data_IF_761124432771
#
_entry.id   IF_761124432771
#
_cell.length_a   1.000
_cell.length_b   1.000
_cell.length_c   1.000
_cell.angle_alpha   90.00
_cell.angle_beta   90.00
_cell.angle_gamma   90.00
#
_symmetry.space_group_name_H-M   'P 1'
#
loop_
_entity.id
_entity.type
_entity.pdbx_description
1 polymer ?
#
# COMPACT_ATOMS: atom_id res chain seq x y z
N UNK A 1 13.23 12.45 28.80
CA UNK A 1 12.48 13.60 28.85
C UNK A 1 11.77 13.44 27.60
N UNK A 2 10.83 12.73 27.07
CA UNK A 2 9.82 12.84 25.65
C UNK A 2 9.26 13.78 25.73
N UNK A 3 8.99 14.84 24.94
CA UNK A 3 8.33 15.98 25.01
C UNK A 3 7.72 15.61 23.71
N UNK A 4 6.31 15.23 23.97
CA UNK A 4 5.17 15.47 22.80
C UNK A 4 5.36 16.79 22.33
N UNK A 5 4.89 16.38 20.87
CA UNK A 5 4.53 17.80 20.33
C UNK A 5 3.37 17.69 19.74
N UNK A 6 2.86 19.07 20.27
CA UNK A 6 1.60 19.18 20.67
C UNK A 6 0.76 19.34 18.86
N UNK A 7 1.62 20.24 18.02
CA UNK A 7 1.29 20.37 17.05
C UNK A 7 0.99 19.07 15.79
N UNK A 8 1.76 18.06 15.78
CA UNK A 8 1.91 16.34 15.80
C UNK A 8 0.37 15.42 16.14
N UNK A 9 0.48 15.99 17.09
CA UNK A 9 -1.04 15.41 17.76
C UNK A 9 -2.22 15.70 17.26
N UNK A 10 -2.37 17.38 16.92
CA UNK A 10 -3.19 17.85 16.32
C UNK A 10 -3.25 17.55 14.72
N UNK A 11 -2.33 18.06 14.12
CA UNK A 11 -2.80 16.96 12.50
C UNK A 11 -2.87 15.60 12.42
N UNK A 12 -2.45 14.68 12.74
CA UNK A 12 -3.53 13.13 13.03
C UNK A 12 -4.49 13.48 13.31
N UNK A 13 -5.22 13.88 14.56
CA UNK A 13 -6.53 13.92 14.90
C UNK A 13 -7.28 14.62 13.65
N UNK A 14 -7.12 15.46 13.21
CA UNK A 14 -7.43 16.54 12.09
C UNK A 14 -7.43 15.58 10.55
N UNK A 15 -7.05 14.95 10.52
CA UNK A 15 -6.50 13.64 9.62
C UNK A 15 -7.70 12.75 9.83
N UNK A 16 -7.81 12.32 11.30
CA UNK A 16 -8.71 10.78 11.54
C UNK A 16 -9.90 11.03 11.19
N UNK A 17 -10.32 12.43 11.85
CA UNK A 17 -11.65 12.89 11.56
C UNK A 17 -12.22 13.18 9.94
N UNK A 18 -11.17 13.44 9.41
CA UNK A 18 -11.24 13.86 7.61
C UNK A 18 -11.63 12.45 6.98
N UNK A 19 -10.75 11.37 7.27
CA UNK A 19 -10.88 10.23 6.55
C UNK A 19 -12.37 9.44 7.57
N UNK A 20 -12.37 9.50 9.05
CA UNK A 20 -13.92 9.44 8.89
C UNK A 20 -15.13 9.81 8.47
N UNK A 21 -14.96 11.50 7.98
CA UNK A 21 -15.90 11.83 7.39
C UNK A 21 -16.57 11.45 5.99
N UNK A 22 -15.11 11.39 5.40
CA UNK A 22 -15.08 10.77 3.92
C UNK A 22 -15.59 9.23 3.91
N UNK A 23 -15.40 8.71 4.56
CA UNK A 23 -15.97 7.17 4.42
C UNK A 23 -17.14 7.21 5.04
N UNK A 24 -17.65 7.61 6.44
CA UNK A 24 -19.09 8.08 6.68
C UNK A 24 -20.02 8.50 5.40
N UNK A 25 -19.31 10.07 5.01
CA UNK A 25 -20.42 10.04 3.26
C UNK A 25 -20.48 8.88 2.28
N UNK A 26 -19.54 8.61 1.97
CA UNK A 26 -19.36 6.77 1.11
C UNK A 26 -19.99 5.86 1.33
N UNK A 27 -19.78 5.69 2.82
CA UNK A 27 -20.86 4.55 3.00
C UNK A 27 -22.56 5.33 2.91
N UNK A 28 -23.09 6.40 3.23
CA UNK A 28 -24.44 7.26 3.24
C UNK A 28 -24.23 7.09 1.91
N UNK A 29 -23.68 7.36 0.26
CA UNK A 29 -23.85 7.46 -0.84
C UNK A 29 -24.46 6.11 -1.08
N UNK A 30 -23.67 5.30 -0.88
CA UNK A 30 -23.33 3.88 -0.92
C UNK A 30 -25.02 3.37 -0.79
N UNK A 31 -25.18 3.57 0.54
CA UNK A 31 -26.52 3.11 1.17
C UNK A 31 -27.45 3.50 0.34
N UNK A 32 -27.55 4.99 -0.15
CA UNK A 32 -28.52 5.69 -0.32
C UNK A 32 -28.80 4.72 -2.02
N UNK A 33 -27.84 4.48 -2.63
CA UNK A 33 -27.54 3.86 -4.47
C UNK A 33 -28.09 2.62 -3.72
N UNK A 34 -27.76 2.16 -3.14
CA UNK A 34 -28.89 0.70 -2.79
C UNK A 34 -29.89 0.76 -2.40
N UNK A 35 -30.54 1.81 -1.36
CA UNK A 35 -31.75 2.22 -1.44
C UNK A 35 -32.79 2.18 -2.78
N UNK A 36 -32.34 3.15 -3.56
CA UNK A 36 -33.29 3.64 -4.95
C UNK A 36 -33.08 2.50 -5.92
N UNK A 37 -32.47 1.59 -5.70
CA UNK A 37 -32.41 0.79 -6.80
C UNK A 37 -33.01 -0.46 -6.26
N UNK A 38 -32.56 -0.85 -5.09
CA UNK A 38 -33.16 -2.49 -4.80
C UNK A 38 -33.71 -2.16 -3.44
N UNK A 39 -34.55 -0.88 -3.20
CA UNK A 39 -35.01 -1.14 -1.75
C UNK A 39 -34.46 -1.50 -0.24
N UNK A 40 -35.43 -1.81 0.53
CA UNK A 40 -34.39 -1.67 1.85
C UNK A 40 -33.60 -2.84 1.98
N UNK A 41 -33.83 -4.28 1.42
CA UNK A 41 -32.79 -4.63 0.92
C UNK A 41 -31.48 -4.20 0.41
N UNK A 42 -31.29 -3.31 -0.51
CA UNK A 42 -30.54 -3.08 -1.44
C UNK A 42 -29.38 -1.64 -0.43
N UNK A 43 -30.35 -0.93 0.66
CA UNK A 43 -29.37 -0.54 1.37
C UNK A 43 -28.64 -1.26 2.93
N UNK A 44 -29.35 -1.91 3.12
CA UNK A 44 -28.75 -3.53 4.20
C UNK A 44 -27.43 -4.24 3.61
N UNK A 45 -27.87 -4.48 2.20
CA UNK A 45 -26.68 -4.60 1.61
C UNK A 45 -25.06 -3.98 1.16
N UNK A 46 -26.11 -2.99 0.60
CA UNK A 46 -24.68 -2.26 0.51
C UNK A 46 -24.03 -1.40 1.75
N UNK A 47 -24.69 -1.20 2.98
CA UNK A 47 -24.16 -1.19 4.40
C UNK A 47 -22.96 -2.10 4.85
N UNK A 48 -23.63 -3.36 4.75
CA UNK A 48 -23.00 -4.18 4.67
C UNK A 48 -21.29 -5.29 4.29
N UNK A 49 -21.84 -4.34 2.97
CA UNK A 49 -20.34 -4.54 2.03
C UNK A 49 -19.72 -3.63 2.02
N UNK A 50 -20.04 -2.42 2.73
CA UNK A 50 -19.51 -1.42 2.59
C UNK A 50 -18.84 -1.62 4.31
N UNK A 51 -19.23 -1.71 5.17
CA UNK A 51 -18.96 -2.35 6.85
C UNK A 51 -17.10 -3.58 6.47
N UNK A 52 -17.97 -4.74 5.62
CA UNK A 52 -17.14 -5.67 5.27
C UNK A 52 -15.17 -5.22 5.25
N UNK A 53 -16.38 -4.38 3.74
CA UNK A 53 -14.76 -3.41 3.03
C UNK A 53 -13.86 -2.49 3.82
N UNK A 54 -14.42 -2.16 5.37
CA UNK A 54 -13.55 -1.55 6.45
C UNK A 54 -12.82 -2.79 7.30
N UNK A 55 -13.30 -3.70 7.18
CA UNK A 55 -12.25 -4.81 7.99
C UNK A 55 -11.61 -5.89 7.45
N UNK A 56 -11.68 -5.60 5.95
CA UNK A 56 -10.84 -6.55 4.58
C UNK A 56 -9.25 -5.60 5.24
N UNK A 57 -8.54 -6.90 5.46
CA UNK A 57 -7.19 -5.95 5.74
C UNK A 57 -6.52 -5.45 5.19
N UNK A 58 -5.85 -4.44 5.35
CA UNK A 58 -4.57 -3.75 4.77
C UNK A 58 -3.39 -5.07 3.92
N UNK A 59 -3.49 -6.22 4.08
CA UNK A 59 -2.52 -7.27 3.15
C UNK A 59 -3.67 -8.11 2.58
N UNK A 60 -4.91 -8.05 2.48
CA UNK A 60 -5.78 -8.45 1.32
C UNK A 60 -6.04 -7.37 -0.07
N UNK A 61 -5.85 -6.29 0.61
CA UNK A 61 -6.07 -4.96 -0.60
C UNK A 61 -4.50 -4.99 -1.08
N UNK A 62 -3.89 -5.31 0.35
CA UNK A 62 -1.68 -5.35 -1.00
C UNK A 62 -1.86 -6.39 -2.22
N UNK A 63 -2.63 -7.48 -1.55
CA UNK A 63 -2.38 -8.70 -2.49
C UNK A 63 -2.99 -8.66 -3.98
N UNK A 64 -4.28 -8.63 -3.31
CA UNK A 64 -5.52 -7.47 -4.78
C UNK A 64 -4.95 -7.40 -5.57
N UNK A 65 -3.98 -5.74 -5.04
CA UNK A 65 -3.16 -5.14 -5.85
C UNK A 65 -1.97 -5.54 -6.75
N UNK A 66 -0.60 -6.48 -6.38
CA UNK A 66 0.09 -7.51 -6.65
C UNK A 66 -1.16 -8.72 -7.78
N UNK A 67 -1.99 -9.03 -7.20
CA UNK A 67 -2.55 -9.67 -8.39
C UNK A 67 -2.94 -9.17 -9.47
N UNK A 68 -3.29 -8.03 -9.47
CA UNK A 68 -4.37 -7.01 -10.80
C UNK A 68 -3.44 -6.73 -11.80
N UNK A 69 -1.75 -6.54 -10.99
CA UNK A 69 -0.83 -6.16 -11.36
C UNK A 69 0.08 -7.07 -12.77
N UNK A 70 -0.58 -8.80 -11.82
CA UNK A 70 0.51 -9.76 -12.63
C UNK A 70 1.56 -10.12 -11.84
N UNK A 71 1.77 -9.04 -10.84
CA UNK A 71 2.97 -9.58 -9.68
C UNK A 71 3.39 -10.68 -9.15
N UNK A 72 4.32 -10.94 -9.08
CA UNK A 72 5.31 -12.62 -9.14
C UNK A 72 6.19 -12.08 -8.26
N UNK A 73 5.94 -12.53 -6.81
CA UNK A 73 6.98 -12.96 -5.84
C UNK A 73 8.49 -13.03 -6.36
N UNK A 74 9.77 -12.62 -6.07
CA UNK A 74 11.08 -12.70 -6.46
C UNK A 74 11.67 -13.82 -5.48
N UNK A 75 12.15 -14.53 -5.41
CA UNK A 75 12.95 -15.52 -4.37
C UNK A 75 14.49 -15.12 -4.04
N UNK A 76 15.26 -14.75 -3.45
CA UNK A 76 16.65 -14.24 -3.39
C UNK A 76 17.12 -14.72 -3.84
N UNK A 77 17.29 -16.07 -4.79
CA UNK A 77 18.19 -17.07 -5.64
C UNK A 77 17.67 -15.92 -7.28
N UNK A 78 16.32 -15.83 -7.27
CA UNK A 78 16.32 -15.23 -8.74
C UNK A 78 16.39 -13.78 -8.83
N UNK A 79 16.51 -12.88 -8.42
CA UNK A 79 17.33 -11.31 -7.86
C UNK A 79 17.94 -11.40 -6.58
N UNK A 80 19.25 -12.07 -6.86
CA UNK A 80 19.77 -11.43 -5.61
C UNK A 80 20.35 -10.21 -5.13
N UNK A 81 20.48 -9.04 -6.57
CA UNK A 81 20.82 -7.75 -6.05
C UNK A 81 19.54 -6.97 -5.80
N UNK A 82 18.59 -7.26 -5.90
CA UNK A 82 17.44 -6.42 -5.47
C UNK A 82 16.95 -6.72 -3.93
N UNK A 83 17.29 -8.20 -3.58
CA UNK A 83 17.23 -8.49 -2.32
C UNK A 83 18.00 -7.53 -1.16
N UNK A 84 19.41 -7.61 -2.19
CA UNK A 84 20.77 -7.23 -0.99
C UNK A 84 20.18 -5.96 -0.79
N UNK A 85 19.62 -4.99 -1.76
CA UNK A 85 19.10 -3.74 -1.78
C UNK A 85 18.48 -3.11 -0.66
N UNK A 86 16.94 -4.12 -1.16
CA UNK A 86 15.96 -4.03 -0.26
C UNK A 86 16.74 -4.05 1.83
N UNK A 87 17.42 -5.68 1.60
CA UNK A 87 17.57 -5.07 3.13
C UNK A 87 18.38 -4.87 3.44
N UNK A 88 18.90 -3.73 2.70
CA UNK A 88 20.09 -2.36 2.82
C UNK A 88 19.11 -1.36 3.06
N UNK A 89 18.18 -1.00 2.55
CA UNK A 89 17.16 0.20 2.59
C UNK A 89 16.02 0.14 4.01
N UNK A 90 15.63 -1.36 4.03
CA UNK A 90 14.86 -1.51 5.30
C UNK A 90 15.87 -1.34 6.74
N UNK A 91 17.38 -1.73 6.83
CA UNK A 91 18.12 -1.75 7.91
C UNK A 91 17.68 -0.03 8.16
N UNK A 92 18.76 0.96 6.87
CA UNK A 92 18.43 2.01 6.89
C UNK A 92 17.19 2.80 7.32
N UNK A 93 15.81 2.70 6.91
CA UNK A 93 14.75 3.30 7.59
C UNK A 93 14.51 2.79 8.70
N UNK A 94 14.68 1.45 9.20
CA UNK A 94 14.34 0.78 10.68
C UNK A 94 13.10 0.08 10.49
N UNK A 95 13.14 -0.44 9.30
CA UNK A 95 12.08 -1.63 8.64
C UNK A 95 11.87 -2.50 9.80
N UNK A 96 11.23 -3.59 10.53
CA UNK A 96 11.10 -4.37 11.06
C UNK A 96 11.12 -5.77 9.90
N UNK A 97 10.71 -5.73 8.80
CA UNK A 97 11.03 -6.40 7.84
C UNK A 97 11.71 -5.54 6.68
N UNK A 98 12.19 -6.78 5.92
CA UNK A 98 12.73 -6.56 4.39
C UNK A 98 11.61 -6.79 3.50
N UNK A 99 11.21 -5.59 2.96
CA UNK A 99 10.09 -5.60 1.52
C UNK A 99 10.45 -6.79 0.68
N UNK A 100 9.60 -7.23 0.48
CA UNK A 100 9.80 -9.01 -0.68
C UNK A 100 9.45 -7.96 -1.95
N UNK A 101 10.58 -8.19 -3.06
CA UNK A 101 10.48 -7.76 -4.18
C UNK A 101 9.58 -8.61 -5.27
N UNK A 102 8.52 -7.81 -5.31
CA UNK A 102 7.97 -8.35 -6.63
C UNK A 102 8.14 -8.21 -8.19
N UNK A 103 8.05 -9.06 -9.01
CA UNK A 103 8.18 -8.79 -10.84
C UNK A 103 6.97 -8.08 -11.46
N UNK A 104 6.49 -7.42 -11.93
CA UNK A 104 5.54 -7.36 -12.84
C UNK A 104 5.79 -7.01 -14.34
N UNK A 105 5.46 -7.90 -15.31
CA UNK A 105 5.22 -7.98 -16.49
C UNK A 105 4.57 -6.85 -17.28
N UNK A 106 5.52 -5.90 -17.10
CA UNK A 106 4.79 -4.39 -18.02
C UNK A 106 5.75 -3.61 -18.26
N UNK A 107 5.81 -3.69 -19.67
CA UNK A 107 6.55 -2.18 -19.96
C UNK A 107 6.95 -0.64 -19.56
N UNK A 108 6.15 -0.25 -19.24
CA UNK A 108 6.52 0.51 -18.52
C UNK A 108 7.40 0.90 -16.99
N UNK A 109 7.56 1.80 -17.22
CA UNK A 109 8.84 2.22 -16.02
C UNK A 109 8.06 2.38 -15.02
N UNK A 110 8.10 1.39 -14.17
CA UNK A 110 7.44 2.07 -12.76
C UNK A 110 8.07 1.16 -11.74
N UNK A 111 7.66 1.42 -10.66
CA UNK A 111 7.91 0.81 -9.28
C UNK A 111 6.90 1.35 -8.40
N UNK A 112 6.27 0.65 -7.19
CA UNK A 112 5.15 0.58 -6.38
C UNK A 112 5.68 0.08 -4.97
N UNK A 113 5.08 0.52 -3.79
CA UNK A 113 5.32 -0.35 -2.78
C UNK A 113 3.78 -0.47 -2.33
N UNK A 114 3.69 -1.61 -1.64
CA UNK A 114 2.59 -2.56 -1.08
C UNK A 114 2.40 -2.67 0.02
N UNK A 115 1.12 -2.98 1.27
CA UNK A 115 1.28 -3.16 2.24
C UNK A 115 1.93 -2.17 3.93
N UNK A 116 2.12 -2.77 4.81
CA UNK A 116 2.55 -1.98 6.10
C UNK A 116 4.17 -2.20 6.65
N UNK A 117 4.39 -1.50 7.52
CA UNK A 117 6.10 -1.50 7.81
C UNK A 117 6.74 -2.91 8.10
N UNK A 118 5.85 -3.69 8.47
CA UNK A 118 6.10 -5.50 9.30
C UNK A 118 5.22 -6.36 8.17
N UNK A 119 4.73 -5.92 7.35
CA UNK A 119 4.06 -6.66 6.03
C UNK A 119 4.36 -6.09 4.55
N UNK A 120 5.43 -5.25 4.06
CA UNK A 120 5.14 -4.91 2.96
C UNK A 120 5.77 -5.28 1.33
N UNK A 121 5.94 -5.51 0.57
CA UNK A 121 6.32 -5.57 -0.37
C UNK A 121 6.96 -4.35 -1.79
N UNK A 122 7.55 -4.66 -2.34
CA UNK A 122 8.20 -3.85 -3.69
C UNK A 122 7.94 -4.36 -4.77
N UNK A 123 6.97 -3.45 -5.92
CA UNK A 123 6.78 -4.49 -7.51
C UNK A 123 7.79 -3.53 -8.27
N UNK A 124 8.22 -4.32 -8.84
CA UNK A 124 9.57 -3.45 -9.83
C UNK A 124 8.43 -3.86 -11.25
N UNK A 125 8.24 -2.91 -12.41
CA UNK A 125 8.21 -3.96 -13.70
C UNK A 125 9.08 -3.76 -14.71
N UNK A 126 8.90 -4.74 -15.46
CA UNK A 126 9.96 -5.37 -16.61
C UNK A 126 10.93 -3.98 -17.60
N UNK A 127 9.91 -3.14 -17.56
CA UNK A 127 9.92 -1.81 -18.35
C UNK A 127 11.23 -1.15 -17.15
N UNK A 128 11.49 -0.65 -16.16
CA UNK A 128 12.30 -0.09 -15.17
C UNK A 128 13.39 -1.10 -14.93
N UNK A 129 13.46 -2.51 -14.87
CA UNK A 129 14.49 -3.22 -14.96
C UNK A 129 15.62 -3.08 -16.16
N UNK A 130 14.45 -3.02 -16.87
CA UNK A 130 15.67 -2.55 -18.35
C UNK A 130 16.03 -0.91 -19.19
N UNK A 131 15.36 0.13 -18.41
CA UNK A 131 16.00 1.38 -18.62
C UNK A 131 16.55 1.93 -17.88
N UNK A 132 16.88 1.17 -16.04
CA UNK A 132 17.33 1.60 -15.17
C UNK A 132 18.70 1.00 -15.42
N UNK A 133 20.19 1.81 -14.93
CA UNK A 133 20.87 0.77 -14.08
C UNK A 133 21.04 0.72 -12.70
N UNK A 134 21.70 -0.37 -11.78
CA UNK A 134 21.58 -0.30 -10.86
C UNK A 134 21.54 0.26 -9.77
N UNK A 135 22.40 1.50 -9.68
CA UNK A 135 22.24 2.94 -8.94
C UNK A 135 21.21 3.33 -9.28
N UNK A 136 20.33 3.68 -10.19
CA UNK A 136 19.12 4.43 -10.63
C UNK A 136 17.79 3.27 -9.89
N UNK A 137 17.96 1.61 -10.05
CA UNK A 137 16.49 1.42 -9.45
C UNK A 137 16.60 1.56 -8.05
N UNK A 138 18.33 1.34 -7.33
CA UNK A 138 18.77 1.03 -5.73
C UNK A 138 18.07 2.71 -5.66
N UNK A 139 17.89 3.89 -6.19
CA UNK A 139 17.49 5.33 -5.84
C UNK A 139 15.94 5.20 -5.97
N UNK A 140 14.75 4.33 -7.18
CA UNK A 140 14.06 3.86 -6.76
C UNK A 140 13.27 3.31 -5.57
N UNK A 141 14.04 2.05 -5.12
CA UNK A 141 13.73 1.43 -4.47
C UNK A 141 13.89 2.18 -2.76
N UNK A 142 15.25 3.21 -2.80
CA UNK A 142 15.15 4.05 -1.70
C UNK A 142 13.86 4.60 -1.25
N UNK A 143 13.29 6.04 -2.76
CA UNK A 143 11.86 6.32 -2.43
C UNK A 143 10.70 5.25 -2.15
N UNK A 144 10.30 4.10 -2.62
CA UNK A 144 9.28 3.37 -2.28
C UNK A 144 9.70 3.02 -0.81
N UNK A 145 10.79 2.36 -0.51
CA UNK A 145 10.96 2.25 0.93
C UNK A 145 10.74 3.26 2.27
N UNK A 146 10.64 4.59 1.67
CA UNK A 146 10.58 5.55 2.59
C UNK A 146 9.38 5.72 2.67
N UNK A 147 8.56 5.35 1.68
CA UNK A 147 7.10 5.52 2.08
C UNK A 147 6.23 4.22 2.61
N UNK A 148 6.54 3.26 2.47
CA UNK A 148 7.04 2.45 3.97
C UNK A 148 6.94 2.68 5.19
N UNK A 149 7.81 3.37 5.30
CA UNK A 149 8.41 3.56 6.99
C UNK A 149 7.80 4.90 7.41
N UNK A 150 7.30 5.69 6.46
CA UNK A 150 6.31 6.97 6.67
C UNK A 150 4.73 7.13 6.65
N UNK A 151 4.38 5.82 6.02
CA UNK A 151 2.97 5.46 5.94
C UNK A 151 2.12 6.22 5.15
#
# INVERSE_FOLDING_TARGET
MNRRNPTADRHASHNRLQSALLVGVLLALCGLAGYLLFGATGLWVALGAGLLALFLEPAAASRLTLALYGARPLSPEQAPELWRMLATLARRAQLPATPVPHYVPSPLINAFAVGRRDASAIAVTDGLLRALDAREVFGVLAHETAHIAHG
#
